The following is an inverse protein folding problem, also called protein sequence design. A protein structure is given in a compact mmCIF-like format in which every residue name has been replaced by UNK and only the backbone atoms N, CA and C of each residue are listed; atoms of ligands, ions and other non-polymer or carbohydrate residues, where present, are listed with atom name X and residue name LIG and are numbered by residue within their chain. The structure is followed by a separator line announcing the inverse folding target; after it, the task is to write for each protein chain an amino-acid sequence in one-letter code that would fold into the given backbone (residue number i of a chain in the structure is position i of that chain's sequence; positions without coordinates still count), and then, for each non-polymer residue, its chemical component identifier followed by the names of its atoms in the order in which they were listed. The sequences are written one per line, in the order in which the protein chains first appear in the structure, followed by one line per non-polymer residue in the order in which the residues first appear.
data_IF_532197011507
#
_entry.id   IF_532197011507
#
_cell.length_a   1.000
_cell.length_b   1.000
_cell.length_c   1.000
_cell.angle_alpha   90.00
_cell.angle_beta   90.00
_cell.angle_gamma   90.00
#
_symmetry.space_group_name_H-M   'P 1'
#
loop_
_entity.id
_entity.type
_entity.pdbx_description
1 polymer ?
#
# COMPACT_ATOMS: atom_id res chain seq x y z
N UNK A 1 -52.83 -32.54 -67.48
CA UNK A 1 -52.64 -32.66 -66.17
C UNK A 1 -51.48 -32.73 -65.14
N UNK A 2 -51.52 -32.02 -64.24
CA UNK A 2 -50.58 -31.58 -63.24
C UNK A 2 -48.96 -30.73 -63.85
N UNK A 3 -48.82 -29.71 -62.94
CA UNK A 3 -48.20 -28.84 -63.22
C UNK A 3 -46.64 -28.63 -62.04
N UNK A 4 -45.49 -28.08 -61.92
CA UNK A 4 -45.18 -27.42 -60.83
C UNK A 4 -44.12 -28.10 -60.50
N UNK A 5 -42.54 -27.90 -61.35
CA UNK A 5 -41.49 -27.21 -60.12
C UNK A 5 -40.52 -28.51 -59.54
N UNK A 6 -39.55 -28.14 -59.72
CA UNK A 6 -38.42 -28.74 -58.78
C UNK A 6 -38.03 -28.13 -57.73
N UNK A 7 -37.83 -28.84 -56.70
CA UNK A 7 -37.00 -28.42 -55.47
C UNK A 7 -36.34 -29.46 -54.71
N UNK A 8 -35.00 -28.94 -54.94
CA UNK A 8 -34.04 -29.32 -54.31
C UNK A 8 -33.73 -28.72 -52.62
N UNK A 9 -33.62 -29.76 -51.95
CA UNK A 9 -33.22 -29.43 -50.53
C UNK A 9 -32.49 -30.63 -50.35
N UNK A 10 -31.11 -30.67 -50.16
CA UNK A 10 -30.36 -31.23 -49.46
C UNK A 10 -30.07 -30.78 -48.04
N UNK A 11 -30.97 -31.59 -47.30
CA UNK A 11 -31.02 -30.98 -45.75
C UNK A 11 -29.45 -31.97 -45.08
N UNK A 12 -28.36 -30.33 -45.17
CA UNK A 12 -27.44 -30.83 -44.18
C UNK A 12 -27.29 -29.96 -43.25
N UNK A 13 -27.83 -30.52 -42.05
CA UNK A 13 -27.91 -30.31 -41.09
C UNK A 13 -26.70 -29.69 -40.61
N UNK A 14 -26.05 -28.59 -40.68
CA UNK A 14 -25.37 -27.96 -40.21
C UNK A 14 -25.59 -27.90 -38.77
N UNK A 15 -25.20 -28.82 -37.95
CA UNK A 15 -24.81 -28.58 -36.40
C UNK A 15 -23.28 -28.06 -36.14
N UNK A 16 -23.57 -26.36 -36.75
CA UNK A 16 -22.49 -25.89 -35.96
C UNK A 16 -22.95 -25.63 -34.41
N UNK A 17 -22.88 -26.55 -33.70
CA UNK A 17 -22.55 -26.50 -32.14
C UNK A 17 -21.56 -25.07 -32.00
N UNK A 18 -21.92 -23.58 -32.39
CA UNK A 18 -21.20 -22.59 -31.96
C UNK A 18 -20.99 -22.58 -30.33
N UNK A 19 -20.02 -23.27 -29.81
CA UNK A 19 -19.12 -22.92 -28.95
C UNK A 19 -18.83 -21.72 -28.82
N UNK A 20 -20.19 -20.81 -27.94
CA UNK A 20 -19.34 -19.06 -28.44
C UNK A 20 -18.47 -19.18 -26.83
N UNK A 21 -17.72 -20.07 -26.65
CA UNK A 21 -16.41 -19.70 -25.96
C UNK A 21 -16.66 -18.03 -25.75
N UNK A 22 -17.45 -16.96 -25.41
CA UNK A 22 -17.16 -16.00 -24.73
C UNK A 22 -15.99 -16.27 -24.26
N UNK A 23 -14.76 -16.11 -24.33
CA UNK A 23 -13.46 -16.23 -23.08
C UNK A 23 -13.14 -14.67 -22.86
N UNK A 24 -13.76 -14.13 -22.12
CA UNK A 24 -14.34 -12.73 -21.13
C UNK A 24 -12.67 -12.97 -20.95
N UNK A 25 -11.76 -11.95 -21.65
CA UNK A 25 -10.43 -11.37 -21.27
C UNK A 25 -10.86 -10.65 -19.81
N UNK A 26 -10.16 -11.13 -19.52
CA UNK A 26 -10.38 -10.94 -17.53
C UNK A 26 -8.70 -9.95 -17.35
N UNK A 27 -8.69 -8.63 -17.27
CA UNK A 27 -7.11 -8.45 -16.63
C UNK A 27 -6.84 -8.79 -15.17
N UNK A 28 -5.99 -8.90 -14.74
CA UNK A 28 -5.77 -9.16 -13.30
C UNK A 28 -5.28 -7.90 -12.59
N UNK A 29 -5.74 -7.55 -11.62
CA UNK A 29 -5.78 -6.62 -10.51
C UNK A 29 -4.09 -6.15 -10.05
N UNK A 30 -3.84 -5.05 -9.86
CA UNK A 30 -2.41 -4.95 -9.10
C UNK A 30 -2.75 -4.79 -7.57
N UNK A 31 -1.66 -5.05 -6.55
CA UNK A 31 -1.43 -4.48 -5.23
C UNK A 31 -1.43 -2.68 -5.74
N UNK A 32 -2.06 -2.02 -4.20
CA UNK A 32 -1.79 -0.65 -3.92
C UNK A 32 -0.41 0.00 -3.78
N UNK A 33 -0.06 0.60 -3.55
CA UNK A 33 0.85 1.02 -3.00
C UNK A 33 1.37 2.16 -1.81
N UNK A 34 1.82 1.72 -0.55
CA UNK A 34 1.84 2.21 0.70
C UNK A 34 3.11 3.36 0.73
N UNK A 35 3.24 4.27 0.95
CA UNK A 35 3.79 5.49 1.39
C UNK A 35 4.48 6.03 2.44
N UNK A 36 5.12 6.09 3.17
CA UNK A 36 5.63 6.82 4.42
C UNK A 36 6.13 8.13 4.07
N UNK A 37 5.09 9.27 4.51
CA UNK A 37 6.02 10.40 4.10
C UNK A 37 6.33 10.89 5.14
N UNK A 38 6.19 11.07 6.36
CA UNK A 38 6.92 11.38 7.74
C UNK A 38 6.31 10.83 8.83
N UNK A 39 7.35 10.09 9.80
CA UNK A 39 8.57 10.71 9.63
C UNK A 39 9.64 10.05 8.45
N UNK A 40 10.57 10.71 8.74
CA UNK A 40 11.73 10.06 7.62
C UNK A 40 12.50 8.87 8.12
N UNK A 41 12.72 7.97 7.61
CA UNK A 41 13.49 7.02 7.91
C UNK A 41 15.03 7.80 8.83
N UNK A 42 15.04 6.72 10.18
CA UNK A 42 16.60 7.00 10.58
C UNK A 42 16.12 8.53 11.71
N UNK A 43 14.94 9.02 11.77
CA UNK A 43 14.19 9.97 12.32
C UNK A 43 14.83 10.19 13.54
N UNK A 44 15.15 11.40 13.98
CA UNK A 44 15.51 11.20 15.84
C UNK A 44 14.12 11.85 16.66
N UNK A 45 13.60 11.48 17.31
CA UNK A 45 12.49 11.95 18.22
C UNK A 45 12.67 12.49 19.56
N UNK A 46 12.35 13.43 19.95
CA UNK A 46 12.00 13.95 21.20
C UNK A 46 11.23 12.98 22.40
N UNK A 47 11.43 12.35 23.49
CA UNK A 47 10.42 11.78 24.38
C UNK A 47 9.63 12.68 24.68
N UNK A 48 8.40 12.19 24.27
CA UNK A 48 7.07 12.79 25.36
C UNK A 48 6.38 14.04 24.30
N UNK A 49 7.52 14.10 23.13
CA UNK A 49 7.25 15.44 21.58
C UNK A 49 5.81 14.91 21.12
N UNK A 50 4.87 15.51 20.68
CA UNK A 50 3.56 15.05 19.48
C UNK A 50 4.75 14.47 18.51
N UNK A 51 4.40 13.56 18.09
CA UNK A 51 4.28 13.01 16.55
C UNK A 51 3.74 12.99 15.85
N UNK A 52 3.35 13.50 14.29
CA UNK A 52 2.48 13.46 13.57
C UNK A 52 3.37 12.04 12.37
N UNK A 53 2.33 11.40 12.00
CA UNK A 53 2.50 10.39 10.81
C UNK A 53 2.04 10.44 9.78
N UNK A 54 2.34 10.59 8.62
CA UNK A 54 1.56 11.29 7.07
C UNK A 54 1.92 9.98 6.09
N UNK A 55 1.19 9.36 5.60
CA UNK A 55 1.26 8.33 4.16
C UNK A 55 0.04 8.47 3.42
N UNK A 56 0.85 7.71 1.98
CA UNK A 56 -0.39 7.74 1.40
C UNK A 56 -0.68 6.56 0.75
N UNK A 57 -1.65 6.14 0.48
CA UNK A 57 -2.05 4.75 -0.36
C UNK A 57 -2.55 4.98 -2.06
N UNK A 58 -2.03 4.64 -2.99
CA UNK A 58 -2.21 4.52 -4.39
C UNK A 58 -2.68 3.27 -4.93
N UNK A 59 -3.95 2.97 -5.31
CA UNK A 59 -4.09 1.94 -6.09
C UNK A 59 -4.00 2.28 -7.64
N UNK A 60 -3.35 1.45 -8.54
CA UNK A 60 -2.96 1.97 -10.00
C UNK A 60 -4.34 1.98 -10.61
N UNK A 61 -5.11 1.32 -10.19
CA UNK A 61 -6.45 1.39 -10.99
C UNK A 61 -7.66 2.11 -10.40
N UNK A 62 -7.57 2.68 -9.60
CA UNK A 62 -8.25 3.58 -8.73
C UNK A 62 -8.13 5.17 -8.06
N UNK A 63 -6.67 4.68 -8.33
CA UNK A 63 -6.01 6.45 -7.62
C UNK A 63 -5.39 6.32 -6.27
N UNK A 64 -5.98 7.31 -6.10
CA UNK A 64 -5.60 7.69 -4.17
C UNK A 64 -6.27 7.14 -3.24
N UNK A 65 -5.86 5.80 -1.99
CA UNK A 65 -6.82 5.52 -1.42
C UNK A 65 -7.17 6.40 -0.15
N UNK A 66 -8.96 6.26 0.11
CA UNK A 66 -8.97 7.07 1.87
C UNK A 66 -8.58 6.65 2.74
N UNK A 67 -8.43 7.48 4.10
CA UNK A 67 -7.81 7.66 4.98
C UNK A 67 -8.21 6.14 5.55
N UNK A 68 -9.65 4.93 5.96
CA UNK A 68 -10.26 3.88 6.02
C UNK A 68 -9.34 3.05 5.67
N UNK A 69 -8.53 2.75 4.45
CA UNK A 69 -7.85 2.04 3.33
C UNK A 69 -6.41 2.37 4.33
N UNK A 70 -5.98 3.42 5.13
CA UNK A 70 -4.17 3.70 5.68
C UNK A 70 -4.66 3.39 7.16
N UNK A 71 -3.84 2.11 7.79
CA UNK A 71 -3.65 1.19 8.70
C UNK A 71 -2.37 1.72 9.35
N UNK A 72 -1.82 2.34 10.86
CA UNK A 72 -0.40 2.29 10.80
C UNK A 72 -0.71 1.55 12.35
N UNK A 73 0.91 1.17 12.44
CA UNK A 73 1.35 0.11 13.22
C UNK A 73 2.49 0.92 14.16
N UNK A 74 3.06 0.54 15.35
CA UNK A 74 4.34 0.42 15.72
C UNK A 74 4.72 -0.70 16.49
N UNK A 75 6.27 -1.11 16.11
CA UNK A 75 6.84 -2.57 16.45
C UNK A 75 6.14 -2.43 18.08
N UNK A 76 6.52 -1.33 19.26
CA UNK A 76 6.73 -1.55 20.42
C UNK A 76 4.90 -1.92 21.14
N UNK A 77 4.57 -1.17 20.42
CA UNK A 77 2.64 -1.06 20.84
C UNK A 77 1.70 -1.04 19.87
N UNK A 78 1.99 -1.50 19.02
CA UNK A 78 1.09 -2.06 18.11
C UNK A 78 0.20 -1.05 17.16
N UNK A 79 -0.94 -1.55 17.09
CA UNK A 79 -1.99 0.13 16.69
C UNK A 79 -1.57 1.25 16.86
N UNK A 80 -1.59 2.09 15.57
CA UNK A 80 -1.70 3.80 16.09
C UNK A 80 -2.63 3.79 15.39
N UNK A 81 -3.71 3.76 14.48
CA UNK A 81 -4.76 4.64 14.50
C UNK A 81 -4.83 4.05 12.56
N UNK A 82 -5.68 4.80 12.45
CA UNK A 82 -6.51 5.00 10.86
C UNK A 82 -5.95 6.27 9.96
N UNK A 83 -5.87 6.41 8.66
CA UNK A 83 -5.58 7.66 7.93
C UNK A 83 -4.56 7.79 7.24
N UNK A 84 -4.71 8.82 6.20
CA UNK A 84 -3.07 9.46 5.87
C UNK A 84 -2.40 10.32 6.42
N UNK A 85 -2.71 11.34 7.46
CA UNK A 85 -2.21 12.05 8.68
C UNK A 85 -2.91 11.55 10.13
N UNK A 86 -2.02 11.27 10.91
CA UNK A 86 -2.63 11.01 12.79
C UNK A 86 -1.40 11.43 13.19
N UNK A 87 -2.18 12.34 14.35
CA UNK A 87 -1.53 12.96 15.43
C UNK A 87 -1.16 11.55 16.90
N UNK A 88 -0.19 11.52 17.18
CA UNK A 88 0.44 11.21 18.39
C UNK A 88 0.75 11.96 19.66
N UNK A 89 -0.27 12.38 20.28
CA UNK A 89 -0.22 13.27 21.20
C UNK A 89 1.13 13.29 22.20
N UNK A 90 1.47 11.90 22.54
CA UNK A 90 2.24 11.49 23.46
C UNK A 90 3.51 10.92 22.67
N UNK A 91 3.40 11.40 21.33
CA UNK A 91 4.61 10.85 21.02
C UNK A 91 4.78 9.60 20.93
N UNK A 92 6.07 8.46 20.91
CA UNK A 92 6.57 7.18 21.29
C UNK A 92 7.25 6.87 22.57
N UNK A 93 7.29 5.93 23.28
CA UNK A 93 8.12 5.54 24.28
C UNK A 93 9.41 6.02 23.70
N UNK A 94 10.90 5.63 24.70
CA UNK A 94 12.40 6.11 24.29
C UNK A 94 12.67 4.27 23.76
N UNK A 95 13.37 4.73 22.85
CA UNK A 95 13.56 3.42 22.13
C UNK A 95 13.72 3.44 20.24
N UNK A 96 14.33 2.35 19.68
CA UNK A 96 14.03 2.14 18.24
C UNK A 96 12.77 1.46 18.29
N UNK A 97 12.08 2.18 17.03
CA UNK A 97 10.26 1.92 16.82
C UNK A 97 10.17 1.46 15.27
N UNK A 98 9.85 0.66 14.87
CA UNK A 98 9.33 0.41 13.31
C UNK A 98 7.80 0.89 13.01
N UNK A 99 7.79 1.69 11.99
CA UNK A 99 6.81 2.28 12.25
C UNK A 99 5.93 1.85 10.46
N UNK A 100 4.95 1.20 10.73
CA UNK A 100 4.35 0.71 9.50
C UNK A 100 3.29 1.25 8.81
N UNK A 101 2.74 1.55 8.00
CA UNK A 101 1.63 1.96 7.09
C UNK A 101 1.22 1.14 6.03
N UNK A 102 -0.06 0.01 6.50
CA UNK A 102 -0.88 -1.01 5.44
C UNK A 102 -1.72 -0.12 5.27
N UNK A 103 -1.62 -0.63 3.68
CA UNK A 103 -2.62 0.20 2.67
C UNK A 103 -3.44 -1.07 2.28
N UNK A 104 -5.03 -0.89 2.52
CA UNK A 104 -5.64 -1.90 1.79
C UNK A 104 -6.90 -1.73 0.82
N UNK A 105 -6.91 -1.98 -0.23
CA UNK A 105 -7.89 -1.44 -1.46
C UNK A 105 -9.01 -2.12 -1.51
N UNK A 106 -9.88 -1.56 -2.40
CA UNK A 106 -11.25 -1.89 -2.20
C UNK A 106 -11.14 -3.52 -3.16
N UNK A 107 -10.64 -4.25 -3.42
CA UNK A 107 -10.40 -5.15 -4.13
C UNK A 107 -9.67 -6.51 -2.99
N UNK A 108 -9.28 -5.72 -2.13
CA UNK A 108 -8.70 -6.62 -0.59
C UNK A 108 -7.23 -6.75 -0.66
N UNK A 109 -6.43 -6.11 -1.73
CA UNK A 109 -5.13 -6.18 -1.93
C UNK A 109 -4.27 -5.34 -0.79
N UNK A 110 -3.42 -6.09 -0.57
CA UNK A 110 -2.71 -4.79 0.53
C UNK A 110 -0.88 -5.11 0.19
N UNK A 111 -0.68 -3.92 0.66
CA UNK A 111 0.88 -3.63 0.74
C UNK A 111 1.31 -2.14 1.74
N UNK A 112 2.74 -2.77 2.23
CA UNK A 112 2.91 -1.85 3.44
C UNK A 112 4.42 -0.98 2.93
N UNK A 113 4.35 -0.35 3.45
CA UNK A 113 5.69 0.22 3.80
C UNK A 113 6.54 0.76 5.47
N UNK A 114 7.64 0.80 5.60
CA UNK A 114 7.89 1.16 7.32
C UNK A 114 9.18 1.87 7.46
N UNK A 115 8.97 2.48 8.14
CA UNK A 115 10.32 3.39 8.64
C UNK A 115 11.02 3.01 10.03
N UNK A 116 12.28 3.15 9.85
CA UNK A 116 12.93 2.75 11.42
C UNK A 116 12.58 4.74 12.23
N UNK A 117 12.70 4.52 13.69
CA UNK A 117 12.96 5.66 13.95
C UNK A 117 13.42 6.09 15.34
N UNK A 118 14.30 6.80 15.86
CA UNK A 118 14.46 6.57 17.04
C UNK A 118 14.51 7.69 18.19
N UNK A 119 13.63 7.38 19.81
CA UNK A 119 13.01 8.05 20.42
C UNK A 119 14.39 8.39 21.81
N UNK A 120 14.46 9.52 21.85
CA UNK A 120 15.77 9.83 22.55
C UNK A 120 17.18 10.28 22.29
N UNK A 121 18.00 10.57 23.23
CA UNK A 121 19.86 10.14 22.76
C UNK A 121 19.89 9.18 21.75
N UNK A 122 20.04 9.11 20.56
CA UNK A 122 21.16 8.22 20.24
C UNK A 122 22.40 8.62 20.86
N UNK A 123 23.26 7.81 22.11
CA UNK A 123 24.35 8.20 22.81
C UNK A 123 25.22 8.68 21.58
N UNK A 124 25.42 9.58 21.13
CA UNK A 124 26.28 10.46 20.55
C UNK A 124 27.98 10.18 21.54
N UNK A 125 28.90 8.97 21.32
CA UNK A 125 30.24 8.69 21.62
C UNK A 125 30.67 10.38 20.86
N UNK A 126 31.31 10.72 22.56
CA UNK A 126 31.67 12.01 22.28
C UNK A 126 33.02 11.95 21.55
N UNK A 127 33.43 12.47 20.36
CA UNK A 127 34.74 12.73 19.73
C UNK A 127 35.18 13.96 20.71
N UNK A 128 36.83 12.87 21.24
CA UNK A 128 37.48 14.24 21.69
C UNK A 128 37.94 15.16 20.71
N UNK A 129 37.60 16.76 21.25
CA UNK A 129 38.32 17.83 20.49
C UNK A 129 39.87 17.26 20.15
N UNK A 130 40.61 17.08 19.76
CA UNK A 130 41.51 16.90 19.62
C UNK A 130 42.09 18.91 19.11
N UNK A 131 41.89 19.02 20.74
CA UNK A 131 42.95 20.51 20.55
C UNK A 131 44.23 20.38 20.43
N UNK A 132 45.05 20.38 19.22
CA UNK A 132 46.25 20.39 18.93
C UNK A 132 46.25 21.81 19.36
N UNK A 133 46.83 22.08 20.97
CA UNK A 133 47.86 22.99 21.04
C UNK A 133 49.34 22.89 20.36
N UNK A 134 49.59 23.44 19.36
CA UNK A 134 51.35 23.75 19.26
C UNK A 134 51.53 25.49 19.69
N UNK A 135 52.47 25.50 20.15
CA UNK A 135 52.93 26.37 20.41
C UNK A 135 53.22 27.54 20.00
#
# INVERSE_FOLDING_TARGET
MLQIVADCRCLVKSQVHAAKEKSHFSVARKPPQALIVQPANGAVLTPGYPLTLWGLGLDPEGGALGNAALSWSDSVSGTRGTGAEIELPNGLASGRHMLTLTVTDGDGMTSADSVTVYVGRLSRIWLPLVRKGFQ
#
